data_IF_685075891061
#
_entry.id   IF_685075891061
#
_cell.length_a   1.000
_cell.length_b   1.000
_cell.length_c   1.000
_cell.angle_alpha   90.00
_cell.angle_beta   90.00
_cell.angle_gamma   90.00
#
_symmetry.space_group_name_H-M   'P 1'
#
loop_
_entity.id
_entity.type
_entity.pdbx_description
1 polymer ?
#
# COMPACT_ATOMS: atom_id res chain seq x y z
N UNK A 1 -3.29 -27.42 -2.45
CA UNK A 1 -3.59 -25.68 -2.11
C UNK A 1 -4.62 -25.29 -1.30
N UNK A 2 -4.71 -25.12 -0.48
CA UNK A 2 -6.36 -24.52 0.14
C UNK A 2 -7.35 -23.46 -0.32
N UNK A 3 -8.57 -23.52 -0.15
CA UNK A 3 -9.41 -22.68 -0.63
C UNK A 3 -9.03 -21.07 0.07
N UNK A 4 -8.50 -20.45 0.35
CA UNK A 4 -7.95 -18.91 0.74
C UNK A 4 -7.68 -18.57 -0.98
N UNK A 5 -6.96 -18.98 -2.16
CA UNK A 5 -6.44 -18.31 -2.98
C UNK A 5 -7.65 -17.53 -3.84
N UNK A 6 -8.85 -17.46 -3.90
CA UNK A 6 -9.65 -16.64 -4.07
C UNK A 6 -10.22 -15.60 -3.19
N UNK A 7 -10.01 -15.83 -2.08
CA UNK A 7 -10.56 -14.45 -1.14
C UNK A 7 -10.13 -13.15 -1.57
N UNK A 8 -11.07 -12.10 -1.39
CA UNK A 8 -10.45 -10.78 -2.00
C UNK A 8 -10.86 -9.60 -0.39
N UNK A 9 -10.27 -8.78 -0.58
CA UNK A 9 -10.54 -7.61 0.17
C UNK A 9 -11.83 -6.62 -0.53
N UNK A 10 -12.73 -6.39 0.04
CA UNK A 10 -13.72 -5.80 -0.76
C UNK A 10 -13.50 -4.24 -0.10
N UNK A 11 -12.84 -3.80 0.49
CA UNK A 11 -13.16 -2.54 1.57
C UNK A 11 -12.29 -1.89 0.28
N UNK A 12 -12.53 -0.22 0.29
CA UNK A 12 -11.62 0.55 -0.28
C UNK A 12 -10.16 0.75 0.05
N UNK A 13 -9.27 0.44 -0.61
CA UNK A 13 -8.02 0.45 0.20
C UNK A 13 -6.96 1.72 -0.53
N UNK A 14 -6.37 2.61 0.79
CA UNK A 14 -4.98 3.21 0.40
C UNK A 14 -3.68 2.24 0.56
N UNK A 15 -2.93 2.12 -0.11
CA UNK A 15 -1.58 1.56 0.36
C UNK A 15 -0.95 2.39 -0.32
N UNK A 16 0.27 2.82 1.57
CA UNK A 16 1.65 4.21 1.23
C UNK A 16 2.39 3.12 1.85
N UNK A 17 3.76 3.06 0.95
CA UNK A 17 5.31 2.48 1.30
C UNK A 17 5.99 3.26 1.49
N UNK A 18 7.24 3.26 2.45
CA UNK A 18 8.40 3.79 2.07
C UNK A 18 9.59 3.42 0.98
N UNK A 19 10.07 4.30 0.19
CA UNK A 19 11.01 3.27 -0.83
C UNK A 19 12.32 2.95 -0.14
N UNK A 20 12.81 2.94 0.97
CA UNK A 20 13.74 2.36 1.87
C UNK A 20 13.20 1.12 2.70
N UNK A 21 12.04 1.11 3.18
CA UNK A 21 11.26 0.27 3.57
C UNK A 21 11.30 -1.58 3.71
N UNK A 22 12.12 -1.81 4.52
CA UNK A 22 12.56 -3.56 4.49
C UNK A 22 11.66 -4.42 3.85
N UNK A 23 10.31 -4.28 4.10
CA UNK A 23 9.25 -4.80 3.87
C UNK A 23 8.98 -4.74 2.22
N UNK A 24 9.33 -3.43 1.79
CA UNK A 24 9.29 -3.01 0.48
C UNK A 24 10.27 -3.78 -0.40
N UNK A 25 11.36 -3.99 0.07
CA UNK A 25 12.64 -4.50 -0.71
C UNK A 25 12.86 -6.42 -0.31
N UNK A 26 11.87 -7.06 0.83
CA UNK A 26 11.86 -8.31 0.16
C UNK A 26 11.25 -9.29 -0.80
N UNK A 27 12.26 -9.84 -1.55
CA UNK A 27 11.96 -10.72 -2.20
C UNK A 27 10.40 -10.69 -3.31
N UNK A 28 10.28 -10.72 -3.99
CA UNK A 28 9.24 -10.47 -4.66
C UNK A 28 7.97 -9.28 -4.72
N UNK A 29 8.05 -8.61 -3.10
CA UNK A 29 7.45 -7.31 -2.68
C UNK A 29 6.76 -6.48 -4.09
N UNK A 30 7.99 -6.14 -4.46
CA UNK A 30 7.64 -4.87 -5.83
C UNK A 30 6.84 -5.43 -6.17
N UNK A 31 7.24 -6.97 -6.88
CA UNK A 31 6.62 -7.50 -8.02
C UNK A 31 5.22 -7.63 -7.62
N UNK A 32 4.66 -7.87 -6.59
CA UNK A 32 3.71 -8.28 -6.24
C UNK A 32 2.67 -7.07 -5.89
N UNK A 33 3.06 -5.83 -5.32
CA UNK A 33 2.92 -4.75 -5.44
C UNK A 33 2.53 -3.98 -6.59
N UNK A 34 3.21 -4.11 -7.98
CA UNK A 34 3.47 -3.03 -8.62
C UNK A 34 2.58 -3.84 -10.22
N UNK A 35 3.11 -5.56 -10.56
CA UNK A 35 2.23 -6.37 -11.62
C UNK A 35 1.22 -6.60 -11.15
N UNK A 36 0.15 -6.02 -10.68
CA UNK A 36 -1.48 -6.23 -10.66
C UNK A 36 -1.76 -7.40 -9.75
N UNK A 37 -0.77 -7.76 -8.94
CA UNK A 37 -1.43 -9.12 -8.60
C UNK A 37 -1.54 -8.86 -6.98
N UNK A 38 -1.55 -7.84 -6.35
CA UNK A 38 -2.08 -6.86 -5.13
C UNK A 38 -3.15 -6.21 -5.79
N UNK A 39 -3.33 -6.02 -6.40
CA UNK A 39 -4.96 -5.38 -6.78
C UNK A 39 -5.66 -6.25 -7.78
N UNK A 40 -5.43 -7.78 -7.86
CA UNK A 40 -6.72 -8.46 -8.13
C UNK A 40 -7.07 -9.25 -6.80
N UNK A 41 -6.05 -8.88 -5.32
CA UNK A 41 -6.55 -9.78 -4.36
C UNK A 41 -7.04 -8.70 -3.43
N UNK A 42 -6.75 -7.27 -4.16
CA UNK A 42 -7.92 -6.20 -3.46
C UNK A 42 -8.32 -5.24 -4.72
N UNK A 43 -9.75 -5.40 -5.36
CA UNK A 43 -10.33 -4.78 -6.22
C UNK A 43 -10.38 -3.00 -6.13
N UNK A 44 -10.75 -2.62 -4.96
CA UNK A 44 -10.57 -1.21 -4.80
C UNK A 44 -9.72 -0.84 -4.08
N UNK A 45 -8.43 -1.34 -4.10
CA UNK A 45 -7.39 -0.59 -4.09
C UNK A 45 -6.66 0.59 -4.93
N UNK A 46 -6.71 1.72 -4.36
CA UNK A 46 -6.23 3.17 -5.13
C UNK A 46 -4.92 3.24 -5.18
N UNK A 47 -4.49 4.03 -6.17
CA UNK A 47 -2.78 4.22 -6.94
C UNK A 47 -2.13 3.98 -5.48
N UNK A 48 -0.82 3.06 -5.73
CA UNK A 48 -0.40 2.93 -4.43
C UNK A 48 0.71 4.02 -4.37
N UNK A 49 1.33 4.61 -3.35
CA UNK A 49 1.67 5.33 -3.31
C UNK A 49 3.37 5.01 -2.52
N UNK A 50 4.25 5.44 -3.07
CA UNK A 50 6.10 5.00 -2.62
C UNK A 50 6.52 6.58 -2.42
N UNK A 51 6.80 6.65 -1.21
CA UNK A 51 7.13 7.58 -0.27
C UNK A 51 8.66 7.78 -0.33
N UNK A 52 9.47 8.27 -1.22
CA UNK A 52 10.68 8.86 -1.61
C UNK A 52 11.87 9.04 -0.01
N UNK A 53 12.84 8.50 0.09
CA UNK A 53 13.87 8.73 1.16
C UNK A 53 13.33 8.26 2.49
N UNK A 54 12.38 7.50 2.72
CA UNK A 54 12.05 7.16 4.07
C UNK A 54 12.15 5.50 4.22
N UNK A 55 12.24 5.04 5.26
CA UNK A 55 12.32 4.25 5.95
C UNK A 55 10.66 3.04 6.02
N UNK A 56 10.59 3.05 7.26
CA UNK A 56 9.67 1.94 7.78
C UNK A 56 8.66 2.81 8.23
N UNK A 57 8.83 3.82 9.17
CA UNK A 57 8.22 4.58 10.23
C UNK A 57 7.90 5.98 9.29
N UNK A 58 7.26 5.65 8.69
CA UNK A 58 6.94 6.99 7.25
C UNK A 58 5.81 7.46 8.04
N UNK A 59 5.26 7.21 9.07
CA UNK A 59 4.15 8.15 9.69
C UNK A 59 4.69 9.23 11.03
N UNK A 60 6.43 9.06 11.02
CA UNK A 60 6.94 9.40 12.03
C UNK A 60 8.24 10.01 11.34
N UNK A 61 8.63 9.68 9.90
CA UNK A 61 9.59 10.17 8.97
C UNK A 61 9.03 11.54 7.90
N UNK A 62 7.54 11.40 7.56
CA UNK A 62 6.90 12.60 7.21
C UNK A 62 5.18 12.50 8.03
N UNK A 63 5.29 12.92 8.69
CA UNK A 63 3.57 13.33 9.58
C UNK A 63 3.06 13.99 8.93
N UNK A 64 3.54 14.79 8.34
CA UNK A 64 2.59 15.40 7.47
C UNK A 64 1.58 15.38 6.09
N UNK A 65 2.77 14.36 5.59
CA UNK A 65 2.31 13.80 4.31
C UNK A 65 1.21 12.76 4.56
N UNK A 66 1.39 11.86 5.50
CA UNK A 66 1.03 10.83 5.92
C UNK A 66 -0.03 11.40 6.46
N UNK A 67 -0.64 12.17 7.10
CA UNK A 67 -1.98 13.13 7.85
C UNK A 67 -2.64 13.54 6.53
N UNK A 68 -2.03 14.27 5.54
CA UNK A 68 -2.84 14.47 4.67
C UNK A 68 -3.36 13.61 3.61
N UNK A 69 -2.41 12.27 3.33
CA UNK A 69 -2.99 11.34 2.28
C UNK A 69 -4.24 10.40 3.57
N UNK A 70 -4.18 10.71 4.64
CA UNK A 70 -5.16 9.60 5.52
C UNK A 70 -6.33 10.88 5.65
N UNK A 71 -6.52 12.03 5.18
CA UNK A 71 -7.79 13.06 5.42
C UNK A 71 -8.28 13.56 4.27
N UNK A 72 -7.16 13.32 3.19
CA UNK A 72 -7.33 13.56 2.03
C UNK A 72 -8.18 11.99 1.15
N UNK A 73 -7.79 10.66 1.65
CA UNK A 73 -9.06 9.79 1.04
C UNK A 73 -9.93 9.24 2.21
N UNK A 74 -10.27 9.63 3.04
CA UNK A 74 -11.64 10.12 3.85
C UNK A 74 -12.52 10.46 3.37
N UNK A 75 -12.41 11.87 2.96
CA UNK A 75 -12.93 13.10 1.83
C UNK A 75 -13.38 12.24 0.55
N UNK A 76 -13.00 11.07 0.30
CA UNK A 76 -13.63 10.68 -1.01
C UNK A 76 -15.04 9.79 -1.00
N UNK A 77 -15.52 9.76 0.64
CA UNK A 77 -16.57 9.06 0.71
C UNK A 77 -17.51 9.36 0.82
#
# INVERSE_FOLDING_TARGET
MGSLSNAKVKVPVKFIIGDQDLTYHIPGSKKYIHDGRFKSHVPLLDEVVVIKGVGHFIHEERPDEISKHIHDYFLTF
#
